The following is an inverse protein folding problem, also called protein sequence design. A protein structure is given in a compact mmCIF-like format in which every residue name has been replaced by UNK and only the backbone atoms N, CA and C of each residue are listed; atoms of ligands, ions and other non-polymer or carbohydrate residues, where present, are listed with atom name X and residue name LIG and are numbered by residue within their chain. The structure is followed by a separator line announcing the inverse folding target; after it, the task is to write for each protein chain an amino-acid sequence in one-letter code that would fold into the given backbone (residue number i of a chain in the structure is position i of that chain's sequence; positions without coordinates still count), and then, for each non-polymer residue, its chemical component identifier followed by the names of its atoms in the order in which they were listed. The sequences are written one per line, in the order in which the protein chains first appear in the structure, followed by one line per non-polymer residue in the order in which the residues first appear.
data_IF_448147135755
#
_entry.id   IF_448147135755
#
_cell.length_a   1.000
_cell.length_b   1.000
_cell.length_c   1.000
_cell.angle_alpha   90.00
_cell.angle_beta   90.00
_cell.angle_gamma   90.00
#
_symmetry.space_group_name_H-M   'P 1'
#
loop_
_entity.id
_entity.type
_entity.pdbx_description
1 polymer ?
#
# COMPACT_ATOMS: atom_id res chain seq x y z
N UNK A 1 -21.92 -28.16 -12.28
CA UNK A 1 -20.58 -27.49 -11.93
C UNK A 1 -21.15 -26.32 -11.39
N UNK A 2 -20.82 -25.86 -10.27
CA UNK A 2 -21.56 -24.48 -9.84
C UNK A 2 -20.20 -23.53 -10.34
N UNK A 3 -20.19 -22.71 -10.75
CA UNK A 3 -19.42 -21.28 -11.39
C UNK A 3 -19.39 -20.89 -9.95
N UNK A 4 -17.91 -20.63 -9.16
CA UNK A 4 -17.82 -19.45 -8.29
C UNK A 4 -17.38 -18.60 -8.55
N UNK A 5 -17.98 -17.76 -9.23
CA UNK A 5 -18.14 -15.88 -9.26
C UNK A 5 -17.30 -15.45 -8.29
N UNK A 6 -16.02 -15.43 -8.58
CA UNK A 6 -15.22 -14.77 -7.59
C UNK A 6 -15.88 -12.87 -7.34
N UNK A 7 -16.13 -12.45 -6.58
CA UNK A 7 -16.56 -11.20 -6.39
C UNK A 7 -15.64 -10.12 -6.77
N UNK A 8 -15.68 -9.32 -8.16
CA UNK A 8 -14.81 -8.44 -8.42
C UNK A 8 -14.33 -7.74 -7.42
N UNK A 9 -13.33 -7.43 -6.60
CA UNK A 9 -12.57 -6.87 -5.80
C UNK A 9 -12.13 -5.48 -6.38
N UNK A 10 -12.81 -4.40 -6.45
CA UNK A 10 -12.29 -3.08 -6.97
C UNK A 10 -12.05 -2.23 -5.90
N UNK A 11 -11.53 -1.35 -6.21
CA UNK A 11 -11.35 -0.08 -5.37
C UNK A 11 -12.32 0.94 -5.52
N UNK A 12 -11.99 2.12 -4.88
CA UNK A 12 -12.53 3.54 -5.39
C UNK A 12 -11.64 4.42 -5.74
N UNK A 13 -11.89 5.09 -6.45
CA UNK A 13 -10.89 6.46 -6.70
C UNK A 13 -9.74 6.70 -5.57
N UNK A 14 -10.42 6.81 -4.79
CA UNK A 14 -9.46 7.04 -3.58
C UNK A 14 -8.49 5.87 -2.92
N UNK A 15 -9.38 4.84 -3.19
CA UNK A 15 -8.34 3.68 -3.22
C UNK A 15 -7.29 3.06 -3.93
N UNK A 16 -7.56 3.56 -5.32
CA UNK A 16 -6.52 3.39 -6.26
C UNK A 16 -5.40 4.40 -5.91
N UNK A 17 -5.53 5.48 -5.72
CA UNK A 17 -4.91 6.87 -5.51
C UNK A 17 -3.92 6.53 -4.60
N UNK A 18 -4.54 5.81 -3.04
CA UNK A 18 -3.81 5.73 -2.05
C UNK A 18 -3.08 4.68 -2.45
N UNK A 19 -3.30 3.51 -2.89
CA UNK A 19 -2.35 1.97 -3.71
C UNK A 19 -1.12 2.65 -4.43
N UNK A 20 -1.27 3.19 -5.51
CA UNK A 20 -0.57 4.34 -6.33
C UNK A 20 0.57 5.02 -5.19
N UNK A 21 -0.05 5.61 -4.33
CA UNK A 21 0.93 6.32 -3.73
C UNK A 21 1.79 5.36 -2.65
N UNK A 22 1.45 4.22 -2.03
CA UNK A 22 2.08 3.42 -1.57
C UNK A 22 3.02 2.91 -2.64
N UNK A 23 2.71 2.30 -3.75
CA UNK A 23 4.04 2.32 -4.41
C UNK A 23 4.81 2.73 -4.87
N UNK A 24 4.32 3.77 -4.96
CA UNK A 24 5.61 5.06 -5.26
C UNK A 24 6.58 5.23 -4.47
N UNK A 25 5.72 4.99 -3.05
CA UNK A 25 6.70 4.91 -1.38
C UNK A 25 7.66 3.87 -1.70
N UNK A 26 6.95 2.82 -1.81
CA UNK A 26 7.87 1.32 -2.02
C UNK A 26 9.34 1.68 -2.94
N UNK A 27 8.85 2.09 -4.18
CA UNK A 27 9.82 2.00 -5.64
C UNK A 27 10.87 2.92 -5.29
N UNK A 28 10.81 4.36 -4.44
CA UNK A 28 11.68 5.51 -3.80
C UNK A 28 12.32 4.51 -2.73
N UNK A 29 12.23 3.94 -1.35
CA UNK A 29 12.61 3.35 -0.68
C UNK A 29 13.54 2.64 -1.13
N UNK A 30 13.44 1.50 -1.80
CA UNK A 30 13.82 0.58 -2.61
C UNK A 30 14.92 1.50 -3.58
N UNK A 31 15.24 2.68 -4.31
CA UNK A 31 16.11 3.24 -5.25
C UNK A 31 17.06 3.83 -3.34
N UNK A 32 16.21 4.49 -2.38
CA UNK A 32 17.59 5.02 -1.69
C UNK A 32 17.87 3.70 -0.70
N UNK A 33 17.73 2.64 -0.66
CA UNK A 33 18.10 1.34 -0.01
C UNK A 33 19.26 0.98 -0.82
N UNK A 34 19.29 0.85 -2.42
CA UNK A 34 20.13 0.26 -3.31
C UNK A 34 21.21 1.29 -3.31
N UNK A 35 21.19 2.72 -2.98
CA UNK A 35 22.35 3.14 -3.42
C UNK A 35 23.75 2.55 -1.42
N UNK A 36 23.25 2.12 -0.77
CA UNK A 36 24.24 2.15 0.36
C UNK A 36 25.02 0.77 0.08
N UNK A 37 25.94 1.23 -1.01
CA UNK A 37 26.66 -0.05 -1.32
C UNK A 37 28.26 0.04 -0.38
N UNK A 38 29.67 -0.42 -0.18
CA UNK A 38 30.51 -0.43 0.35
C UNK A 38 31.18 0.38 0.06
N UNK A 39 31.01 1.07 -0.42
CA UNK A 39 32.05 2.46 -1.64
C UNK A 39 31.51 3.95 -1.06
N UNK A 40 30.91 4.26 0.41
CA UNK A 40 30.74 5.81 0.53
C UNK A 40 29.17 5.84 0.83
N UNK A 41 28.73 4.62 1.67
CA UNK A 41 27.57 4.02 1.99
C UNK A 41 26.62 5.31 2.52
N UNK A 42 25.52 5.99 1.70
CA UNK A 42 24.42 6.82 1.83
C UNK A 42 23.84 6.09 3.11
N UNK A 43 23.76 6.13 4.34
CA UNK A 43 23.16 5.36 4.90
C UNK A 43 21.74 6.34 5.48
N UNK A 44 20.46 5.19 5.85
CA UNK A 44 19.35 5.71 5.81
C UNK A 44 19.40 5.45 7.59
N UNK A 45 18.69 6.49 7.98
CA UNK A 45 18.30 6.37 9.64
C UNK A 45 17.01 5.50 9.73
N UNK A 46 17.39 4.77 11.23
CA UNK A 46 15.91 3.67 11.11
C UNK A 46 15.24 4.38 11.73
N UNK A 47 14.92 5.49 12.34
CA UNK A 47 13.54 6.70 12.23
C UNK A 47 12.96 6.70 10.99
N UNK A 48 13.79 7.23 9.97
CA UNK A 48 13.75 7.98 8.69
C UNK A 48 13.01 7.03 8.03
N UNK A 49 13.55 5.16 8.25
CA UNK A 49 12.81 4.22 7.38
C UNK A 49 11.97 3.68 8.47
N UNK A 50 11.67 3.78 9.38
CA UNK A 50 10.30 3.34 10.26
C UNK A 50 9.21 4.63 9.71
N UNK A 51 9.55 5.38 9.33
CA UNK A 51 8.73 6.67 9.36
C UNK A 51 8.03 6.55 8.16
N UNK A 52 9.17 6.24 6.98
CA UNK A 52 8.20 5.55 6.04
C UNK A 52 7.70 4.41 5.93
N UNK A 53 7.84 3.22 6.28
CA UNK A 53 7.37 2.00 6.42
C UNK A 53 6.00 2.34 7.36
N UNK A 54 5.46 3.51 8.11
CA UNK A 54 4.56 3.77 8.64
C UNK A 54 3.53 4.36 8.31
N UNK A 55 3.99 4.89 7.22
CA UNK A 55 3.63 5.97 6.19
C UNK A 55 2.64 5.19 4.80
N UNK A 56 3.67 4.21 4.13
CA UNK A 56 3.03 2.93 3.55
C UNK A 56 2.03 2.16 4.20
N UNK A 57 2.30 1.71 5.47
CA UNK A 57 0.89 1.00 6.16
C UNK A 57 -0.38 1.79 6.38
N UNK A 58 -0.02 3.03 6.72
CA UNK A 58 -1.23 3.75 6.44
C UNK A 58 -2.10 3.75 5.22
N UNK A 59 -0.90 4.31 3.98
CA UNK A 59 -1.69 4.15 2.87
C UNK A 59 -2.46 3.04 2.47
N UNK A 60 -1.84 1.59 2.69
CA UNK A 60 -2.55 0.13 2.54
C UNK A 60 -3.54 -0.14 3.41
N UNK A 61 -3.61 0.23 4.70
CA UNK A 61 -4.95 0.14 5.32
C UNK A 61 -6.23 1.09 4.78
N UNK A 62 -5.94 2.13 4.03
CA UNK A 62 -6.92 3.26 3.48
C UNK A 62 -7.10 2.06 2.18
N UNK A 63 -6.49 1.51 1.52
CA UNK A 63 -6.67 0.98 0.46
C UNK A 63 -8.00 -0.66 0.86
N UNK A 64 -7.37 -0.93 2.11
CA UNK A 64 -8.14 -2.16 2.29
C UNK A 64 -9.53 -1.54 3.10
N UNK A 65 -9.82 -0.50 3.30
CA UNK A 65 -10.84 0.35 3.80
C UNK A 65 -12.11 0.92 2.84
N UNK A 66 -11.49 1.19 1.07
CA UNK A 66 -11.65 1.06 0.16
C UNK A 66 -12.16 0.16 -0.37
N UNK A 67 -11.65 -0.93 -0.58
CA UNK A 67 -11.94 -2.23 -1.48
C UNK A 67 -13.17 -2.44 -0.85
N UNK A 68 -14.24 -2.74 -2.13
CA UNK A 68 -15.31 -3.68 -2.01
C UNK A 68 -15.74 -4.24 -1.52
N UNK A 69 -14.43 -5.12 -1.17
CA UNK A 69 -14.67 -6.73 -0.43
C UNK A 69 -14.98 -6.40 1.49
N UNK A 70 -14.45 -5.19 1.56
CA UNK A 70 -14.38 -4.59 3.14
C UNK A 70 -15.73 -3.47 3.43
N UNK A 71 -16.49 -3.27 2.59
CA UNK A 71 -17.77 -2.27 2.38
C UNK A 71 -19.33 -3.31 2.67
N UNK A 72 -18.84 -4.67 2.69
CA UNK A 72 -19.71 -5.49 3.18
C UNK A 72 -20.97 -5.06 3.46
N UNK A 73 -21.78 -5.23 2.28
CA UNK A 73 -23.41 -4.87 2.70
C UNK A 73 -24.02 -4.30 3.67
N UNK A 74 -24.30 -2.93 3.57
CA UNK A 74 -25.68 -2.04 3.98
C UNK A 74 -26.93 -2.54 3.17
N UNK A 75 -27.51 -3.50 3.66
CA UNK A 75 -28.42 -4.07 3.58
C UNK A 75 -29.60 -3.34 4.79
N UNK A 76 -29.71 -1.71 4.80
CA UNK A 76 -30.60 -1.28 5.19
C UNK A 76 -32.19 -2.04 5.03
N UNK A 77 -32.58 -2.47 6.10
CA UNK A 77 -34.32 -3.33 5.67
C UNK A 77 -34.86 -1.89 6.41
#
# INVERSE_FOLDING_TARGET
MKTYQQPVCTLSEQGENRLLRAAMASEFLADVLSCSGPAGSREVSAEGAAALFACIAEQLDGVIRESSLMKGERHDK
#
